data_IF_855449710810
#
_entry.id   IF_855449710810
#
_cell.length_a   1.000
_cell.length_b   1.000
_cell.length_c   1.000
_cell.angle_alpha   90.00
_cell.angle_beta   90.00
_cell.angle_gamma   90.00
#
_symmetry.space_group_name_H-M   'P 1'
#
loop_
_entity.id
_entity.type
_entity.pdbx_description
1 polymer ?
#
# COMPACT_ATOMS: atom_id res chain seq x y z
N UNK A 1 21.93 0.79 -12.31
CA UNK A 1 20.97 0.99 -11.64
C UNK A 1 21.41 0.05 -10.51
N UNK A 2 21.44 0.86 -8.95
CA UNK A 2 22.02 0.24 -7.76
C UNK A 2 19.99 0.23 -8.04
N UNK A 3 19.22 -1.69 -7.40
CA UNK A 3 18.10 -1.52 -7.01
C UNK A 3 18.26 -1.66 -5.58
N UNK A 4 17.35 -0.40 -5.33
CA UNK A 4 16.70 -0.02 -4.18
C UNK A 4 15.74 -1.60 -3.54
N UNK A 5 16.45 -2.19 -2.42
CA UNK A 5 15.91 -2.64 -1.98
C UNK A 5 15.37 -1.99 -0.48
N UNK A 6 14.36 -2.37 0.02
CA UNK A 6 13.31 -1.65 1.47
C UNK A 6 13.34 -2.86 2.51
N UNK A 7 13.82 -2.25 3.43
CA UNK A 7 13.49 -2.64 4.62
C UNK A 7 12.31 -1.33 5.40
N UNK A 8 11.34 -2.11 6.15
CA UNK A 8 10.74 -1.30 7.32
C UNK A 8 11.50 -1.20 8.59
N UNK A 9 10.48 0.12 9.01
CA UNK A 9 11.48 0.42 10.24
C UNK A 9 10.42 1.46 10.89
N UNK A 10 9.80 1.24 12.04
CA UNK A 10 9.36 2.04 13.28
C UNK A 10 10.24 2.63 14.09
N UNK A 11 9.66 4.10 14.43
CA UNK A 11 10.42 4.70 15.67
C UNK A 11 9.17 5.45 16.15
N UNK A 12 9.64 5.28 17.92
CA UNK A 12 8.33 6.01 18.93
C UNK A 12 9.02 6.69 19.45
N UNK A 13 8.14 7.56 19.97
CA UNK A 13 8.70 8.81 20.97
C UNK A 13 7.17 9.23 21.95
N UNK A 14 7.71 10.28 22.75
CA UNK A 14 6.70 10.25 23.71
C UNK A 14 6.18 12.23 23.13
N UNK A 15 6.87 12.71 22.57
CA UNK A 15 6.39 13.59 22.32
C UNK A 15 5.97 13.77 20.80
N UNK A 16 4.88 14.16 20.56
CA UNK A 16 3.97 14.67 19.81
C UNK A 16 4.08 16.07 19.59
N UNK A 17 4.75 16.60 18.67
CA UNK A 17 5.22 18.22 17.64
C UNK A 17 4.25 18.08 16.65
N UNK A 18 3.74 18.95 16.15
CA UNK A 18 3.60 19.31 15.29
C UNK A 18 4.57 19.18 13.72
N UNK A 19 4.68 18.30 13.26
CA UNK A 19 6.23 17.86 12.37
C UNK A 19 6.14 19.74 11.26
N UNK A 20 7.46 20.30 12.14
CA UNK A 20 7.53 21.19 11.25
C UNK A 20 8.17 20.93 10.14
N UNK A 21 7.42 21.79 8.48
CA UNK A 21 8.18 21.40 7.38
C UNK A 21 9.24 21.04 7.34
N UNK A 22 9.18 19.72 7.18
CA UNK A 22 10.96 19.02 6.81
C UNK A 22 11.43 20.36 5.78
N UNK A 23 13.05 20.96 6.21
CA UNK A 23 13.41 21.31 5.21
C UNK A 23 14.25 20.78 4.07
N UNK A 24 14.79 19.56 4.49
CA UNK A 24 15.09 18.48 3.65
C UNK A 24 14.29 17.33 2.96
N UNK A 25 12.41 17.41 2.90
CA UNK A 25 11.94 17.05 2.31
C UNK A 25 12.25 17.15 0.65
N UNK A 26 12.52 18.44 0.31
CA UNK A 26 13.09 19.11 -1.23
C UNK A 26 14.27 18.15 -1.67
N UNK A 27 14.57 17.01 -1.45
CA UNK A 27 15.36 15.87 -2.15
C UNK A 27 14.22 15.16 -2.56
N UNK A 28 13.83 15.61 -4.09
CA UNK A 28 13.31 15.33 -5.15
C UNK A 28 13.78 14.70 -5.67
N UNK A 29 14.16 13.19 -5.69
CA UNK A 29 14.36 12.35 -6.52
C UNK A 29 13.22 12.29 -7.40
N UNK A 30 13.44 12.82 -8.46
CA UNK A 30 12.82 12.18 -9.64
C UNK A 30 12.51 11.56 -9.83
N UNK A 31 10.96 11.03 -9.49
CA UNK A 31 10.03 9.67 -9.84
C UNK A 31 10.02 9.64 -11.46
N UNK A 32 11.04 10.03 -12.20
CA UNK A 32 10.75 9.48 -13.63
C UNK A 32 11.41 8.08 -14.04
N UNK A 33 11.23 7.50 -13.17
CA UNK A 33 11.19 5.51 -13.54
C UNK A 33 9.54 5.22 -13.00
N UNK A 34 8.80 4.84 -14.39
CA UNK A 34 8.65 3.52 -14.92
C UNK A 34 6.81 3.89 -14.92
N UNK A 35 6.41 5.27 -15.02
CA UNK A 35 5.30 5.42 -16.06
C UNK A 35 5.49 5.19 -17.25
N UNK A 36 5.96 4.74 -17.77
CA UNK A 36 6.56 4.37 -19.22
C UNK A 36 6.09 3.12 -19.70
N UNK A 37 6.58 2.15 -18.81
CA UNK A 37 6.18 0.53 -18.69
C UNK A 37 4.73 0.47 -18.63
N UNK A 38 4.17 0.80 -17.18
CA UNK A 38 2.38 0.76 -17.71
C UNK A 38 1.71 1.66 -18.82
N UNK A 39 2.48 2.66 -18.83
CA UNK A 39 1.37 3.67 -19.98
C UNK A 39 1.91 2.64 -21.59
N UNK A 40 2.93 2.01 -21.53
CA UNK A 40 3.22 1.02 -22.82
C UNK A 40 2.32 -0.37 -22.82
N UNK A 41 2.39 -0.65 -21.70
CA UNK A 41 1.10 -2.39 -21.18
C UNK A 41 -0.31 -1.21 -21.96
N UNK A 42 -0.61 -0.35 -21.69
CA UNK A 42 -1.96 0.14 -21.76
C UNK A 42 -1.95 0.97 -23.42
N UNK A 43 -0.93 1.42 -23.51
CA UNK A 43 -0.94 1.45 -24.84
C UNK A 43 -1.18 0.81 -26.38
N UNK A 44 -0.68 -0.58 -25.80
CA UNK A 44 -0.76 -1.49 -27.18
C UNK A 44 -1.97 -2.06 -27.24
N UNK A 45 -2.41 -2.37 -25.81
CA UNK A 45 -4.17 -2.92 -25.89
C UNK A 45 -5.16 -1.55 -26.54
N UNK A 46 -4.84 -0.68 -27.01
CA UNK A 46 -5.94 0.25 -27.45
C UNK A 46 -5.92 0.03 -28.74
N UNK A 47 -5.07 -0.44 -29.57
CA UNK A 47 -4.90 -0.64 -31.32
C UNK A 47 -6.15 -1.41 -31.97
N UNK A 48 -6.87 -2.07 -30.95
CA UNK A 48 -7.63 -3.21 -32.07
C UNK A 48 -9.57 -2.92 -30.75
N UNK A 49 -9.60 -1.53 -31.33
CA UNK A 49 -11.11 -1.13 -30.94
C UNK A 49 -11.83 -0.31 -31.84
N UNK A 50 -12.79 -1.68 -32.09
CA UNK A 50 -14.15 -0.96 -32.74
C UNK A 50 -15.48 -2.38 -32.67
N UNK A 51 -15.16 -3.39 -32.54
CA UNK A 51 -16.29 -4.49 -32.51
C UNK A 51 -16.28 -5.12 -31.30
N UNK A 52 -15.50 -4.85 -30.01
CA UNK A 52 -15.94 -5.98 -29.03
C UNK A 52 -16.61 -4.63 -27.74
N UNK A 53 -16.56 -3.39 -27.97
CA UNK A 53 -17.70 -2.38 -27.33
C UNK A 53 -19.12 -3.03 -26.72
N UNK A 54 -19.22 -4.09 -27.48
CA UNK A 54 -20.66 -4.64 -27.10
C UNK A 54 -21.21 -5.59 -26.36
N UNK A 55 -19.70 -6.42 -25.98
CA UNK A 55 -20.09 -7.26 -25.15
C UNK A 55 -19.23 -7.15 -23.43
N UNK A 56 -18.67 -5.89 -23.17
CA UNK A 56 -17.76 -5.64 -21.96
C UNK A 56 -18.77 -4.74 -21.14
N UNK A 57 -19.55 -4.47 -22.13
CA UNK A 57 -20.92 -2.82 -21.33
C UNK A 57 -21.84 -4.09 -20.79
N UNK A 58 -21.66 -5.65 -20.41
CA UNK A 58 -22.87 -6.28 -20.38
C UNK A 58 -22.50 -6.03 -18.72
N UNK A 59 -22.93 -5.65 -17.96
CA UNK A 59 -23.37 -5.31 -16.52
C UNK A 59 -22.23 -6.17 -15.35
N UNK A 60 -20.96 -4.99 -15.20
CA UNK A 60 -20.23 -5.89 -13.63
C UNK A 60 -20.72 -7.23 -13.15
N UNK A 61 -22.12 -6.79 -12.95
CA UNK A 61 -22.79 -7.84 -12.18
C UNK A 61 -22.77 -9.17 -12.44
N UNK A 62 -22.75 -9.04 -13.73
CA UNK A 62 -22.46 -10.56 -14.35
C UNK A 62 -21.29 -11.38 -14.38
N UNK A 63 -20.06 -10.10 -14.45
CA UNK A 63 -18.89 -10.73 -13.90
C UNK A 63 -18.85 -11.16 -12.72
N UNK A 64 -18.81 -10.12 -11.80
CA UNK A 64 -19.39 -10.82 -10.25
C UNK A 64 -20.06 -12.14 -10.24
N UNK A 65 -20.96 -11.83 -10.44
CA UNK A 65 -21.87 -13.24 -10.21
C UNK A 65 -21.45 -14.56 -11.09
N UNK A 66 -20.48 -14.56 -11.93
CA UNK A 66 -19.72 -15.52 -12.85
C UNK A 66 -18.80 -16.32 -11.99
N UNK A 67 -17.82 -15.14 -11.51
CA UNK A 67 -16.76 -15.38 -10.60
C UNK A 67 -16.82 -16.62 -9.27
N UNK A 68 -18.32 -15.74 -8.48
CA UNK A 68 -18.80 -15.81 -7.46
C UNK A 68 -19.70 -17.17 -7.39
N UNK A 69 -20.67 -17.67 -8.73
CA UNK A 69 -21.21 -18.71 -8.97
C UNK A 69 -20.17 -20.49 -9.32
N UNK A 70 -18.87 -20.37 -9.60
CA UNK A 70 -18.14 -20.96 -9.58
C UNK A 70 -17.38 -21.29 -8.25
N UNK A 71 -17.69 -21.83 -7.26
CA UNK A 71 -16.31 -21.66 -6.22
C UNK A 71 -15.63 -22.73 -6.23
N UNK A 72 -15.22 -23.73 -6.97
CA UNK A 72 -13.74 -24.02 -7.62
C UNK A 72 -13.16 -23.10 -8.33
N UNK A 73 -13.40 -21.93 -8.95
CA UNK A 73 -12.66 -20.80 -9.16
C UNK A 73 -11.47 -20.47 -8.18
N UNK A 74 -12.29 -19.87 -7.31
CA UNK A 74 -11.44 -19.13 -5.79
C UNK A 74 -11.91 -19.33 -4.44
N UNK A 75 -11.92 -20.98 -4.25
CA UNK A 75 -12.39 -21.39 -3.15
C UNK A 75 -11.98 -20.15 -1.69
N UNK A 76 -13.00 -19.30 -0.80
CA UNK A 76 -12.68 -18.67 0.10
C UNK A 76 -12.44 -17.43 0.27
N UNK A 77 -12.11 -16.97 -1.22
CA UNK A 77 -12.75 -15.69 -2.24
C UNK A 77 -13.89 -15.28 -2.86
N UNK A 78 -14.03 -13.43 -3.08
CA UNK A 78 -15.38 -13.42 -3.39
C UNK A 78 -15.23 -12.21 -4.63
N UNK A 79 -15.27 -12.23 -5.76
CA UNK A 79 -15.37 -10.86 -6.54
C UNK A 79 -16.37 -9.76 -5.57
N UNK A 80 -16.27 -8.47 -5.44
CA UNK A 80 -17.36 -8.08 -5.13
C UNK A 80 -16.91 -6.17 -5.46
N UNK A 81 -17.85 -5.64 -6.03
CA UNK A 81 -17.60 -3.94 -5.89
C UNK A 81 -17.12 -3.56 -4.00
N UNK A 82 -16.29 -2.53 -4.42
CA UNK A 82 -16.04 -2.30 -3.20
C UNK A 82 -16.63 -1.01 -2.60
N UNK A 83 -17.34 -0.50 -1.37
CA UNK A 83 -17.60 0.67 -0.93
C UNK A 83 -16.67 1.94 -1.19
N UNK A 84 -17.55 2.82 -0.89
CA UNK A 84 -16.63 4.29 -1.17
C UNK A 84 -15.36 4.39 -0.77
N UNK A 85 -14.50 4.89 -1.77
CA UNK A 85 -13.14 5.10 -1.91
C UNK A 85 -12.72 6.23 -1.39
N UNK A 86 -12.19 6.61 0.47
CA UNK A 86 -12.21 7.83 1.32
C UNK A 86 -11.28 9.26 0.58
N UNK A 87 -10.49 9.09 -0.25
CA UNK A 87 -9.66 10.08 -1.02
C UNK A 87 -10.53 10.49 -2.02
N UNK A 88 -11.32 10.17 -2.44
CA UNK A 88 -12.71 10.66 -3.64
C UNK A 88 -13.92 11.42 -3.42
N UNK A 89 -14.19 11.24 -2.04
CA UNK A 89 -15.42 11.34 -1.59
C UNK A 89 -15.40 13.12 -1.65
N UNK A 90 -15.61 13.44 -2.70
CA UNK A 90 -16.16 14.81 -3.41
C UNK A 90 -17.53 15.46 -2.81
N UNK A 91 -17.73 16.80 -1.89
CA UNK A 91 -18.83 17.38 -1.40
C UNK A 91 -20.06 17.28 -2.83
N UNK A 92 -21.00 16.97 -1.98
CA UNK A 92 -22.36 16.55 -3.08
C UNK A 92 -22.59 17.27 -3.88
N UNK A 93 -22.21 18.90 -4.69
CA UNK A 93 -22.27 19.20 -5.71
C UNK A 93 -21.86 18.68 -7.40
N UNK A 94 -20.95 18.56 -7.13
CA UNK A 94 -20.25 17.63 -8.38
C UNK A 94 -20.10 16.16 -8.49
N UNK A 95 -21.35 15.77 -7.92
CA UNK A 95 -22.47 14.36 -8.48
C UNK A 95 -22.96 13.44 -10.06
N UNK A 96 -22.23 14.37 -10.50
CA UNK A 96 -22.46 14.69 -12.24
C UNK A 96 -22.58 13.35 -12.93
N UNK A 97 -21.38 12.18 -12.61
CA UNK A 97 -20.88 11.43 -13.14
C UNK A 97 -21.05 10.19 -12.60
N UNK A 98 -21.61 9.31 -12.28
CA UNK A 98 -21.99 8.00 -12.14
C UNK A 98 -20.75 7.13 -12.48
N UNK A 99 -20.06 7.50 -11.37
CA UNK A 99 -18.01 6.83 -10.93
C UNK A 99 -18.49 5.16 -10.92
N UNK A 100 -17.79 4.70 -11.89
CA UNK A 100 -17.94 2.82 -12.10
C UNK A 100 -17.55 2.84 -10.66
N UNK A 101 -18.20 1.17 -10.16
CA UNK A 101 -17.51 1.28 -8.72
C UNK A 101 -16.18 0.27 -9.23
N UNK A 102 -15.53 0.74 -7.90
CA UNK A 102 -14.02 -0.18 -7.76
C UNK A 102 -14.56 -1.49 -7.26
N UNK A 103 -13.75 -2.01 -8.01
CA UNK A 103 -14.40 -4.17 -7.86
C UNK A 103 -13.05 -4.17 -7.54
N UNK A 104 -12.86 -5.44 -6.43
CA UNK A 104 -11.56 -6.20 -5.67
C UNK A 104 -12.24 -7.91 -5.37
N UNK A 105 -11.19 -8.74 -5.57
CA UNK A 105 -11.16 -9.91 -4.71
C UNK A 105 -11.02 -9.41 -3.19
N UNK A 106 -11.94 -10.06 -2.22
CA UNK A 106 -12.20 -10.44 -0.55
C UNK A 106 -11.82 -11.20 0.03
N UNK A 107 -11.38 -11.95 0.78
CA UNK A 107 -12.02 -13.05 2.02
C UNK A 107 -13.18 -13.22 1.73
N UNK A 108 -13.87 -14.28 1.70
CA UNK A 108 -15.26 -14.31 1.88
C UNK A 108 -15.65 -14.15 3.22
N UNK A 109 -15.38 -13.90 4.01
CA UNK A 109 -15.80 -13.49 5.62
C UNK A 109 -15.68 -12.34 5.86
N UNK A 110 -15.18 -11.42 4.72
CA UNK A 110 -15.31 -10.01 4.48
C UNK A 110 -16.62 -9.42 3.70
N UNK A 111 -17.16 -9.97 2.85
CA UNK A 111 -17.86 -9.95 2.31
C UNK A 111 -19.14 -9.91 3.12
N UNK A 112 -19.83 -8.75 3.34
CA UNK A 112 -21.50 -8.62 4.50
C UNK A 112 -22.41 -9.57 3.25
N UNK A 113 -23.53 -9.69 4.15
CA UNK A 113 -24.64 -10.64 3.53
C UNK A 113 -25.52 -9.61 2.54
N UNK A 114 -25.40 -8.04 3.11
CA UNK A 114 -26.07 -6.71 2.63
C UNK A 114 -25.23 -5.81 2.74
N UNK A 115 -25.26 -5.14 1.45
CA UNK A 115 -24.27 -3.77 1.06
C UNK A 115 -23.06 -4.18 0.64
N UNK A 116 -21.51 -3.47 0.61
CA UNK A 116 -20.84 -3.31 0.17
C UNK A 116 -19.29 -3.79 0.57
N UNK A 117 -18.21 -4.18 0.91
CA UNK A 117 -17.36 -5.09 1.85
C UNK A 117 -16.79 -3.09 1.89
N UNK A 118 -15.61 -3.24 2.64
CA UNK A 118 -15.46 -1.80 3.14
C UNK A 118 -14.00 -1.77 1.80
N UNK A 119 -13.77 -0.85 1.26
CA UNK A 119 -13.15 -0.28 0.10
C UNK A 119 -11.33 -0.82 0.51
N UNK A 120 -11.14 -0.77 2.19
CA UNK A 120 -10.28 -1.40 2.48
C UNK A 120 -9.52 -2.51 2.70
N UNK A 121 -10.39 -3.15 2.50
CA UNK A 121 -10.56 -5.06 2.78
C UNK A 121 -10.21 -5.68 1.49
N UNK A 122 -10.09 -4.85 0.73
CA UNK A 122 -9.49 -5.29 -0.91
C UNK A 122 -8.26 -6.65 -0.23
N UNK A 123 -8.46 -7.71 -0.90
CA UNK A 123 -7.25 -8.86 -0.92
C UNK A 123 -6.13 -8.34 -2.16
N UNK A 124 -6.96 -8.32 -3.43
CA UNK A 124 -6.52 -8.47 -4.38
C UNK A 124 -7.71 -7.48 -5.68
N UNK A 125 -6.86 -5.40 -5.67
CA UNK A 125 -7.73 -4.86 -6.17
C UNK A 125 -7.96 -5.36 -8.01
N UNK A 126 -9.02 -5.65 -8.64
CA UNK A 126 -9.59 -5.64 -9.92
C UNK A 126 -9.73 -4.22 -10.51
N UNK A 127 -9.09 -3.87 -11.33
CA UNK A 127 -9.38 -2.73 -12.33
C UNK A 127 -9.70 -2.98 -13.46
N UNK A 128 -10.65 -2.66 -14.39
CA UNK A 128 -11.41 -3.02 -15.65
C UNK A 128 -11.04 -1.77 -16.39
N UNK A 129 -9.84 -1.50 -17.06
CA UNK A 129 -9.74 -0.22 -18.02
C UNK A 129 -10.48 -0.32 -19.40
N UNK A 130 -11.19 0.39 -19.62
CA UNK A 130 -11.94 0.69 -21.10
C UNK A 130 -10.94 1.76 -22.21
N UNK A 131 -10.66 1.28 -22.70
CA UNK A 131 -9.61 1.72 -23.65
C UNK A 131 -10.69 3.02 -24.61
N UNK A 132 -11.76 3.61 -24.27
CA UNK A 132 -12.38 4.68 -24.54
C UNK A 132 -13.27 5.20 -23.50
N UNK A 133 -12.95 6.60 -22.59
CA UNK A 133 -13.96 6.89 -22.21
C UNK A 133 -15.24 6.68 -22.80
N UNK A 134 -16.45 7.42 -21.92
CA UNK A 134 -17.67 7.17 -22.71
C UNK A 134 -17.83 8.20 -23.79
N UNK A 135 -16.88 8.99 -23.95
CA UNK A 135 -16.60 9.71 -25.34
C UNK A 135 -16.05 8.71 -26.52
N UNK A 136 -16.41 8.21 -27.44
CA UNK A 136 -15.49 8.07 -28.86
C UNK A 136 -15.35 9.38 -29.14
N UNK A 137 -13.86 9.55 -29.07
CA UNK A 137 -13.31 10.98 -29.12
C UNK A 137 -12.13 10.60 -30.39
N UNK A 138 -12.51 10.53 -31.77
CA UNK A 138 -11.71 10.12 -33.03
C UNK A 138 -10.26 10.88 -33.01
N UNK A 139 -10.09 11.73 -32.00
CA UNK A 139 -9.04 13.10 -32.05
C UNK A 139 -7.80 11.95 -31.51
N UNK A 140 -6.64 11.96 -31.85
CA UNK A 140 -5.56 10.87 -31.17
C UNK A 140 -5.07 11.75 -30.01
N UNK A 141 -4.84 13.25 -29.86
CA UNK A 141 -4.66 13.73 -28.16
C UNK A 141 -5.60 13.33 -27.06
N UNK A 142 -7.17 13.41 -27.80
CA UNK A 142 -7.98 12.54 -26.65
C UNK A 142 -7.71 11.50 -26.28
N UNK A 143 -6.80 10.37 -26.88
CA UNK A 143 -6.83 9.22 -26.66
C UNK A 143 -5.40 9.13 -25.52
N UNK A 144 -4.44 9.71 -25.95
CA UNK A 144 -3.87 10.15 -25.00
C UNK A 144 -4.13 10.62 -23.50
N UNK A 145 -5.00 11.75 -23.57
CA UNK A 145 -5.39 12.00 -22.03
C UNK A 145 -6.33 10.64 -21.37
N UNK A 146 -7.16 9.81 -22.31
CA UNK A 146 -7.52 8.92 -21.36
C UNK A 146 -6.63 7.45 -21.07
N UNK A 147 -6.05 7.37 -21.48
CA UNK A 147 -4.67 6.54 -21.37
C UNK A 147 -4.20 7.15 -19.80
N UNK A 148 -3.27 8.92 -20.30
CA UNK A 148 -3.14 8.96 -19.27
C UNK A 148 -4.15 8.89 -17.74
N UNK A 149 -5.06 9.40 -17.85
CA UNK A 149 -5.99 8.86 -16.80
C UNK A 149 -6.42 7.65 -16.08
N UNK A 150 -6.47 6.27 -17.32
CA UNK A 150 -6.61 5.29 -16.79
C UNK A 150 -5.13 4.79 -15.80
N UNK A 151 -4.11 5.62 -16.41
CA UNK A 151 -2.86 4.97 -15.65
C UNK A 151 -2.74 5.56 -14.19
N UNK A 152 -3.27 6.71 -14.17
CA UNK A 152 -3.20 7.80 -12.76
C UNK A 152 -4.01 7.03 -11.95
N UNK A 153 -5.13 6.46 -12.36
CA UNK A 153 -6.39 6.15 -11.59
C UNK A 153 -5.95 4.45 -11.47
N UNK A 154 -4.89 3.47 -12.41
CA UNK A 154 -4.55 2.48 -11.41
C UNK A 154 -3.65 2.65 -10.42
N UNK A 155 -2.35 3.58 -10.40
CA UNK A 155 -1.49 3.70 -9.37
C UNK A 155 -2.09 4.61 -8.16
N UNK A 156 -2.83 5.60 -8.19
CA UNK A 156 -3.42 6.30 -7.44
C UNK A 156 -4.34 5.06 -6.38
N UNK A 157 -5.26 4.05 -7.01
CA UNK A 157 -5.67 3.46 -6.01
C UNK A 157 -4.56 2.57 -5.64
N UNK A 158 -3.84 2.01 -6.04
CA UNK A 158 -2.43 0.65 -4.95
C UNK A 158 -2.10 1.87 -4.18
N UNK A 159 -1.53 3.13 -4.55
CA UNK A 159 -1.01 4.27 -3.22
C UNK A 159 -2.34 4.10 -2.44
N UNK A 160 -3.33 4.57 -2.99
CA UNK A 160 -4.18 4.56 -1.94
C UNK A 160 -4.28 3.74 -0.99
N UNK A 161 -4.07 1.94 -1.46
CA UNK A 161 -4.02 0.57 -0.58
C UNK A 161 -2.77 0.88 0.13
N UNK A 162 -1.88 1.20 -0.10
CA UNK A 162 -0.74 0.81 0.68
C UNK A 162 -0.98 2.30 1.56
N UNK A 163 -1.82 3.17 1.83
CA UNK A 163 -2.08 4.49 2.77
C UNK A 163 -3.19 3.23 3.55
N UNK A 164 -3.91 2.68 3.37
CA UNK A 164 -4.84 2.49 4.51
C UNK A 164 -4.34 1.05 4.89
N UNK A 165 -3.48 -0.23 3.66
CA UNK A 165 -3.05 -1.06 4.35
C UNK A 165 -1.90 -1.07 4.62
N UNK A 166 -1.80 -1.92 6.13
CA UNK A 166 -0.37 -2.28 5.84
C UNK A 166 0.24 -3.09 5.28
N UNK A 167 0.83 -3.09 4.18
CA UNK A 167 1.70 -3.92 2.87
C UNK A 167 2.72 -3.57 2.43
N UNK A 168 3.65 -4.76 2.45
CA UNK A 168 4.82 -5.15 1.48
C UNK A 168 4.30 -4.98 0.24
N UNK A 169 3.66 -5.27 -0.19
CA UNK A 169 2.74 -5.57 -1.61
C UNK A 169 1.16 -5.44 -1.75
N UNK A 170 1.05 -4.58 -2.60
CA UNK A 170 -0.06 -4.80 -3.46
C UNK A 170 -0.49 -5.25 -5.21
N UNK A 171 -1.39 -6.07 -3.84
CA UNK A 171 -1.89 -6.79 -5.95
C UNK A 171 -3.13 -6.48 -6.45
N UNK A 172 -2.64 -6.34 -8.26
CA UNK A 172 -3.94 -5.74 -8.93
C UNK A 172 -4.22 -6.42 -9.92
N UNK A 173 -5.25 -7.02 -10.21
CA UNK A 173 -5.52 -7.70 -11.47
C UNK A 173 -6.32 -6.89 -12.65
N UNK A 174 -5.46 -6.18 -13.56
CA UNK A 174 -5.72 -5.45 -14.37
C UNK A 174 -6.37 -6.28 -15.54
N UNK A 175 -7.20 -5.68 -15.92
CA UNK A 175 -8.41 -6.36 -17.40
C UNK A 175 -8.36 -5.04 -17.89
N UNK A 176 -8.07 -5.05 -19.47
CA UNK A 176 -7.91 -4.46 -20.30
C UNK A 176 -8.78 -5.20 -21.85
N UNK A 177 -9.48 -4.86 -22.07
CA UNK A 177 -10.44 -5.77 -23.42
C UNK A 177 -10.43 -7.10 -22.69
N UNK A 178 -9.89 -8.18 -23.69
CA UNK A 178 -9.64 -9.14 -23.65
C UNK A 178 -8.21 -9.99 -23.26
N UNK A 179 -7.35 -9.08 -22.51
CA UNK A 179 -6.04 -9.36 -21.85
C UNK A 179 -6.36 -8.72 -20.44
N UNK A 180 -5.65 -9.63 -19.79
CA UNK A 180 -5.50 -9.30 -18.02
C UNK A 180 -3.90 -9.44 -17.79
N UNK A 181 -3.48 -8.87 -16.94
CA UNK A 181 -1.96 -8.87 -16.00
C UNK A 181 -2.42 -8.65 -14.61
N UNK A 182 -1.56 -9.59 -14.52
CA UNK A 182 -1.29 -9.30 -12.16
C UNK A 182 0.19 -8.33 -12.22
N UNK A 183 -0.67 -6.89 -11.43
CA UNK A 183 0.35 -6.38 -11.44
C UNK A 183 0.45 -6.49 -9.77
N UNK A 184 1.88 -6.66 -9.42
CA UNK A 184 2.49 -6.77 -8.03
C UNK A 184 3.22 -5.16 -7.62
N UNK A 185 2.77 -4.73 -6.69
CA UNK A 185 3.22 -2.90 -6.51
C UNK A 185 3.88 -3.15 -4.78
N UNK A 186 5.36 -2.80 -5.61
CA UNK A 186 5.96 -2.55 -4.03
C UNK A 186 6.44 -1.22 -4.00
N UNK A 187 7.18 -0.83 -2.63
CA UNK A 187 7.56 0.69 -2.29
C UNK A 187 9.03 0.77 -3.26
N UNK A 188 9.41 -0.10 -3.88
CA UNK A 188 10.41 0.31 -4.50
C UNK A 188 10.12 0.51 -6.39
N UNK A 189 9.18 -0.23 -6.53
CA UNK A 189 9.10 -0.48 -8.10
C UNK A 189 7.42 -1.42 -8.27
N UNK A 190 7.45 -1.59 -9.55
CA UNK A 190 6.45 -3.07 -9.60
C UNK A 190 6.82 -4.09 -10.35
N UNK A 191 6.02 -5.20 -10.63
CA UNK A 191 5.89 -6.37 -11.54
C UNK A 191 4.86 -6.43 -12.29
N UNK A 192 4.79 -6.62 -13.68
CA UNK A 192 3.76 -6.86 -14.46
C UNK A 192 3.95 -8.24 -15.18
N UNK A 193 3.01 -9.18 -14.79
CA UNK A 193 2.95 -10.37 -15.75
C UNK A 193 2.79 -10.15 -17.32
N UNK A 194 3.20 -11.15 -17.95
CA UNK A 194 3.32 -11.24 -19.19
C UNK A 194 1.58 -11.05 -19.87
N UNK A 195 1.19 -10.67 -20.72
CA UNK A 195 0.34 -10.65 -21.06
C UNK A 195 -0.98 -12.14 -21.55
N UNK A 196 -2.29 -11.84 -20.37
CA UNK A 196 -2.49 -13.60 -20.69
C UNK A 196 -4.19 -13.02 -21.16
N UNK A 197 -4.33 -13.69 -22.38
CA UNK A 197 -5.61 -13.69 -23.38
C UNK A 197 -6.76 -14.28 -22.94
N UNK A 198 -7.38 -14.08 -21.64
CA UNK A 198 -8.20 -14.74 -21.07
C UNK A 198 -9.59 -15.16 -21.54
N UNK A 199 -9.74 -14.98 -22.54
CA UNK A 199 -10.74 -15.19 -23.76
C UNK A 199 -10.61 -16.59 -24.54
N UNK A 200 -8.92 -16.78 -25.31
CA UNK A 200 -8.81 -17.33 -25.82
C UNK A 200 -8.31 -18.67 -24.77
N UNK A 201 -7.73 -18.46 -23.81
CA UNK A 201 -6.81 -19.72 -22.51
C UNK A 201 -7.53 -18.70 -21.39
N UNK A 202 -8.71 -19.40 -21.15
CA UNK A 202 -9.51 -18.77 -19.65
C UNK A 202 -8.79 -19.35 -19.01
N UNK A 203 -8.27 -20.39 -18.99
CA UNK A 203 -7.53 -21.31 -18.33
C UNK A 203 -6.44 -21.09 -17.17
N UNK A 204 -5.63 -20.06 -17.86
CA UNK A 204 -4.31 -19.42 -16.89
C UNK A 204 -5.32 -18.54 -16.08
N UNK A 205 -6.21 -17.70 -16.47
CA UNK A 205 -7.03 -16.46 -15.22
C UNK A 205 -7.75 -17.85 -14.10
N UNK A 206 -8.24 -18.37 -14.76
CA UNK A 206 -8.99 -19.36 -13.62
C UNK A 206 -7.80 -20.07 -12.64
N UNK A 207 -6.83 -20.45 -13.11
CA UNK A 207 -5.26 -20.96 -12.50
C UNK A 207 -4.88 -19.59 -11.76
N UNK A 208 -4.83 -18.35 -11.77
CA UNK A 208 -4.46 -17.53 -11.14
C UNK A 208 -5.16 -17.02 -9.99
N UNK A 209 -6.83 -17.22 -10.23
CA UNK A 209 -7.46 -17.05 -9.52
C UNK A 209 -7.77 -18.24 -8.04
N UNK A 210 -7.95 -19.30 -8.62
CA UNK A 210 -7.70 -20.38 -8.02
C UNK A 210 -6.26 -19.96 -7.04
N UNK A 211 -5.25 -19.73 -7.97
CA UNK A 211 -3.90 -19.54 -6.42
C UNK A 211 -3.91 -18.59 -5.85
N UNK A 212 -4.90 -17.50 -6.52
CA UNK A 212 -4.99 -16.30 -5.52
C UNK A 212 -6.02 -16.47 -3.98
N UNK A 213 -6.68 -17.77 -3.91
CA UNK A 213 -7.75 -18.46 -3.05
C UNK A 213 -6.82 -18.96 -2.06
N UNK A 214 -5.86 -19.64 -2.43
CA UNK A 214 -4.34 -20.40 -2.00
C UNK A 214 -3.78 -19.36 -0.84
N UNK A 215 -3.51 -18.69 -1.97
CA UNK A 215 -2.75 -17.83 -0.74
C UNK A 215 -2.70 -16.92 0.67
N UNK A 216 -1.91 -17.44 1.30
CA UNK A 216 -1.95 -16.64 2.62
C UNK A 216 -2.20 -15.20 2.87
N UNK A 217 -2.66 -14.46 3.58
CA UNK A 217 -2.49 -13.01 3.40
C UNK A 217 -1.22 -12.35 3.51
N UNK A 218 -0.37 -12.71 3.88
CA UNK A 218 1.30 -12.67 3.85
C UNK A 218 1.71 -12.79 2.68
N UNK A 219 1.42 -14.07 2.11
CA UNK A 219 2.04 -13.99 0.43
C UNK A 219 1.09 -13.16 -0.28
N UNK A 220 0.08 -12.48 -0.32
CA UNK A 220 -0.95 -11.36 -1.17
C UNK A 220 -0.41 -9.67 -0.67
N UNK A 221 0.69 -9.78 -0.01
CA UNK A 221 1.29 -8.50 0.27
C UNK A 221 1.23 -7.55 1.81
N UNK A 222 0.31 -8.45 2.30
CA UNK A 222 -0.48 -7.79 3.81
C UNK A 222 0.69 -8.42 5.19
N UNK A 223 0.97 -6.84 5.69
CA UNK A 223 2.20 -6.90 6.67
C UNK A 223 1.24 -8.65 8.16
N UNK A 224 2.40 -9.43 8.17
CA UNK A 224 1.83 -10.24 9.59
C UNK A 224 1.69 -9.65 10.37
N UNK A 225 2.14 -8.55 10.98
CA UNK A 225 2.89 -7.71 11.91
C UNK A 225 1.41 -6.74 12.01
N UNK A 226 0.93 -6.75 11.61
CA UNK A 226 -0.20 -5.63 11.84
C UNK A 226 -1.22 -6.43 11.36
N UNK A 227 -2.35 -6.19 12.49
CA UNK A 227 -3.80 -6.60 12.73
C UNK A 227 -4.76 -5.73 12.35
N UNK A 228 -5.46 -5.89 11.59
CA UNK A 228 -7.05 -4.95 11.41
C UNK A 228 -7.91 -5.06 12.48
N UNK A 229 -8.10 -3.85 12.93
CA UNK A 229 -9.16 -4.52 14.06
C UNK A 229 -10.38 -3.96 13.15
N UNK A 230 -11.25 -5.07 13.84
CA UNK A 230 -12.54 -5.39 13.16
C UNK A 230 -13.90 -5.24 13.69
N UNK A 231 -15.10 -4.48 13.81
CA UNK A 231 -16.21 -4.17 14.76
C UNK A 231 -16.03 -5.39 15.87
N UNK A 232 -16.30 -5.09 17.20
CA UNK A 232 -15.93 -5.97 18.24
C UNK A 232 -15.16 -6.49 18.60
N UNK A 233 -13.77 -5.99 18.10
CA UNK A 233 -12.48 -6.68 18.92
C UNK A 233 -12.45 -5.76 20.08
N UNK A 234 -11.68 -6.61 21.25
CA UNK A 234 -11.69 -5.74 22.60
C UNK A 234 -10.61 -4.82 22.37
N UNK A 235 -9.79 -4.95 21.60
CA UNK A 235 -8.89 -3.24 21.43
C UNK A 235 -9.60 -1.96 21.00
N UNK A 236 -10.66 -2.21 20.28
CA UNK A 236 -11.45 -1.24 19.99
C UNK A 236 -11.72 -0.41 21.36
N UNK A 237 -12.51 -1.09 22.30
CA UNK A 237 -12.93 -0.80 23.46
C UNK A 237 -11.66 -0.04 24.21
N UNK A 238 -10.30 -0.19 24.08
CA UNK A 238 -9.13 0.07 25.15
C UNK A 238 -8.62 1.28 24.30
N UNK A 239 -9.79 1.68 23.41
CA UNK A 239 -9.18 3.14 23.23
C UNK A 239 -9.56 4.29 24.45
N UNK A 240 -8.34 4.91 24.60
CA UNK A 240 -8.60 5.76 26.18
C UNK A 240 -9.89 6.67 26.12
N UNK A 241 -10.23 6.87 27.19
CA UNK A 241 -11.19 7.88 27.44
C UNK A 241 -11.01 8.85 27.66
N UNK A 242 -10.88 9.75 25.98
CA UNK A 242 -10.10 10.79 26.13
C UNK A 242 -10.73 11.91 26.59
N UNK A 243 -11.75 11.65 27.62
CA UNK A 243 -12.24 12.93 28.07
C UNK A 243 -11.21 13.05 29.54
N UNK A 244 -11.72 14.69 29.72
CA UNK A 244 -10.96 15.38 30.63
C UNK A 244 -11.09 15.29 31.28
N UNK A 245 -9.66 14.11 32.53
CA UNK A 245 -9.88 14.16 33.66
C UNK A 245 -10.17 15.17 34.72
N UNK A 246 -10.94 15.59 35.60
CA UNK A 246 -10.74 16.77 36.43
C UNK A 246 -9.96 16.22 37.41
N UNK A 247 -8.85 17.20 37.66
CA UNK A 247 -7.44 16.64 38.43
C UNK A 247 -8.47 17.34 40.09
N UNK A 248 -8.58 16.51 41.13
CA UNK A 248 -8.43 16.93 42.67
C UNK A 248 -7.29 17.93 43.09
N UNK A 249 -8.13 19.35 43.38
CA UNK A 249 -6.77 20.35 43.38
C UNK A 249 -5.92 19.30 44.55
N UNK A 250 -5.86 18.66 45.24
CA UNK A 250 -4.44 17.67 46.12
C UNK A 250 -3.69 17.45 45.04
N UNK A 251 -4.02 16.59 44.29
CA UNK A 251 -3.66 15.74 43.26
C UNK A 251 -2.66 15.84 42.29
N UNK A 252 -1.15 16.10 42.85
CA UNK A 252 0.21 16.33 42.05
C UNK A 252 0.20 15.36 40.89
N UNK A 253 0.00 15.73 39.95
CA UNK A 253 0.06 15.26 38.86
C UNK A 253 1.23 15.27 37.98
N UNK A 254 2.23 13.96 38.01
CA UNK A 254 3.13 13.16 37.65
C UNK A 254 3.19 13.64 35.71
N UNK A 255 4.39 14.12 35.54
CA UNK A 255 4.49 14.42 33.80
C UNK A 255 3.70 12.69 32.91
N UNK A 256 4.04 11.95 33.70
CA UNK A 256 3.32 10.77 33.28
C UNK A 256 2.17 10.62 33.29
N UNK A 257 1.24 10.92 34.01
CA UNK A 257 -0.52 10.91 33.97
C UNK A 257 -0.62 11.83 33.31
N UNK A 258 0.07 13.00 33.05
CA UNK A 258 -0.91 14.61 32.64
C UNK A 258 -0.28 14.25 31.07
N UNK A 259 -1.00 13.85 29.74
CA UNK A 259 -1.21 13.88 28.81
C UNK A 259 -1.44 15.42 28.16
N UNK A 260 -0.90 16.45 27.27
CA UNK A 260 -1.67 17.78 26.80
C UNK A 260 -2.63 17.66 25.94
N UNK A 261 -3.32 19.16 26.15
CA UNK A 261 -4.78 18.62 25.70
C UNK A 261 -4.75 17.99 24.15
N UNK A 262 -3.85 18.99 23.32
CA UNK A 262 -3.71 18.92 21.86
C UNK A 262 -3.09 17.74 21.36
N UNK A 263 -2.46 16.91 22.32
CA UNK A 263 -1.93 15.29 21.92
C UNK A 263 -3.34 14.31 22.21
N UNK A 264 -4.06 14.94 22.96
CA UNK A 264 -5.47 14.05 22.92
C UNK A 264 -6.47 14.17 21.81
N UNK A 265 -6.60 15.53 21.53
CA UNK A 265 -7.22 16.05 20.26
C UNK A 265 -6.45 15.51 18.99
N UNK A 266 -5.43 15.27 18.75
CA UNK A 266 -4.55 14.87 17.99
C UNK A 266 -4.94 13.26 17.63
N UNK A 267 -5.42 12.69 18.95
CA UNK A 267 -5.52 11.02 18.91
C UNK A 267 -7.34 10.87 18.50
N UNK A 268 -7.68 12.06 19.41
CA UNK A 268 -9.78 11.52 19.12
C UNK A 268 -9.65 12.07 17.62
N UNK A 269 -8.52 13.18 16.75
CA UNK A 269 -8.94 13.14 15.59
C UNK A 269 -8.54 11.96 14.40
N UNK A 270 -7.55 11.48 15.00
CA UNK A 270 -7.05 10.52 14.35
C UNK A 270 -8.26 8.90 14.28
N UNK A 271 -9.29 8.84 15.25
CA UNK A 271 -10.39 8.00 15.33
C UNK A 271 -11.24 8.21 14.30
N UNK A 272 -11.13 8.39 13.12
CA UNK A 272 -12.05 8.50 11.89
C UNK A 272 -12.94 7.16 12.07
N UNK A 273 -13.97 7.70 12.16
CA UNK A 273 -15.04 6.63 12.25
C UNK A 273 -15.53 5.39 10.51
N UNK A 274 -14.74 6.22 9.69
CA UNK A 274 -14.46 6.07 8.18
C UNK A 274 -12.71 4.84 8.01
N UNK A 275 -12.03 5.68 8.68
CA UNK A 275 -10.37 4.93 8.58
C UNK A 275 -10.34 3.54 9.37
N UNK A 276 -9.50 2.74 8.72
CA UNK A 276 -9.46 1.57 9.26
C UNK A 276 -8.31 1.89 10.78
N UNK A 277 -8.31 0.90 11.61
CA UNK A 277 -8.05 0.51 12.68
C UNK A 277 -6.65 -0.73 12.90
N UNK A 278 -5.82 -0.32 13.42
CA UNK A 278 -4.63 -1.55 13.38
C UNK A 278 -4.22 -1.79 14.91
N UNK A 279 -3.59 -3.07 14.71
CA UNK A 279 -2.45 -3.10 16.23
C UNK A 279 -1.29 -3.79 15.64
N UNK A 280 -0.59 -2.73 15.61
CA UNK A 280 1.03 -2.87 15.13
C UNK A 280 1.63 -3.53 16.20
N UNK A 281 2.39 -4.75 15.82
CA UNK A 281 3.39 -5.59 16.13
C UNK A 281 4.85 -5.08 16.17
N UNK A 282 5.98 -4.39 17.11
CA UNK A 282 7.38 -4.17 17.24
C UNK A 282 8.01 -4.20 18.31
N UNK A 283 8.95 -5.27 17.45
CA UNK A 283 9.88 -6.18 18.24
C UNK A 283 10.98 -4.84 19.10
N UNK A 284 10.65 -5.05 20.02
CA UNK A 284 12.13 -4.19 20.97
C UNK A 284 12.46 -5.39 21.63
N UNK A 285 13.92 -5.47 21.35
CA UNK A 285 14.96 -5.94 22.47
C UNK A 285 14.63 -7.63 22.65
N UNK A 286 13.59 -8.14 21.87
CA UNK A 286 13.32 -10.05 22.35
C UNK A 286 12.00 -10.03 23.13
N UNK A 287 11.12 -8.42 23.00
CA UNK A 287 9.84 -8.91 23.36
C UNK A 287 9.24 -8.07 22.09
N UNK A 288 7.59 -8.27 22.06
CA UNK A 288 6.91 -7.41 21.01
C UNK A 288 6.05 -6.40 21.93
N UNK A 289 6.34 -5.00 21.50
CA UNK A 289 5.01 -4.14 21.58
C UNK A 289 3.64 -3.97 21.15
N UNK A 290 3.01 -3.86 21.42
CA UNK A 290 1.64 -3.62 20.52
C UNK A 290 1.14 -2.19 20.86
N UNK A 291 0.96 -1.31 19.55
CA UNK A 291 0.65 -0.04 19.70
C UNK A 291 -0.78 -0.04 18.74
N UNK A 292 -2.06 0.48 19.28
CA UNK A 292 -2.88 1.08 18.27
C UNK A 292 -2.66 1.94 17.32
N UNK A 293 -3.25 2.11 16.01
CA UNK A 293 -3.15 3.58 15.32
C UNK A 293 -4.39 3.38 14.19
N UNK A 294 -4.87 4.83 14.37
CA UNK A 294 -5.90 4.51 13.20
C UNK A 294 -5.34 5.70 11.69
N UNK A 295 -5.74 6.57 11.84
CA UNK A 295 -5.71 7.47 10.32
C UNK A 295 -4.45 8.33 10.93
N UNK A 296 -3.21 8.45 9.80
CA UNK A 296 -2.09 8.66 9.74
C UNK A 296 -1.97 10.25 9.95
N UNK A 297 -1.35 11.27 11.01
CA UNK A 297 -1.34 12.76 10.83
C UNK A 297 -0.39 13.10 9.60
N UNK A 298 0.13 12.12 9.07
CA UNK A 298 1.82 12.56 8.30
C UNK A 298 1.55 11.28 7.42
N UNK A 299 1.78 11.48 6.29
CA UNK A 299 1.45 10.30 5.16
C UNK A 299 2.46 11.40 4.12
N UNK A 300 3.88 10.45 3.32
CA UNK A 300 4.15 10.88 2.29
C UNK A 300 3.83 11.01 1.15
N UNK A 301 3.28 11.68 -0.01
CA UNK A 301 2.98 10.99 -0.98
C UNK A 301 3.56 10.69 -2.12
N UNK A 302 3.29 9.92 -2.72
CA UNK A 302 3.87 9.19 -4.21
C UNK A 302 4.01 7.80 -3.90
N UNK A 303 3.52 6.52 -4.78
CA UNK A 303 3.37 5.13 -4.92
C UNK A 303 4.59 4.42 -4.13
N UNK A 304 5.97 5.23 -4.67
CA UNK A 304 7.32 4.88 -4.70
C UNK A 304 8.01 5.28 -3.61
N UNK A 305 8.87 4.54 -2.73
CA UNK A 305 9.99 5.65 -2.07
C UNK A 305 10.02 4.95 -0.74
N UNK A 306 9.38 5.87 0.18
CA UNK A 306 10.13 5.52 1.89
C UNK A 306 8.35 5.56 2.26
N UNK A 307 7.08 5.71 1.79
CA UNK A 307 6.09 5.18 2.26
C UNK A 307 5.58 5.71 3.73
N UNK A 308 6.79 6.83 4.19
CA UNK A 308 6.77 7.41 5.21
C UNK A 308 5.27 7.80 5.96
N UNK A 309 4.77 7.08 7.13
CA UNK A 309 3.46 7.08 7.65
C UNK A 309 4.01 7.43 9.35
N UNK A 310 3.15 9.07 10.04
CA UNK A 310 2.83 9.20 10.84
C UNK A 310 2.06 9.33 11.80
N UNK A 311 1.78 8.42 12.92
CA UNK A 311 0.59 8.27 13.60
C UNK A 311 0.81 8.97 14.91
N UNK A 312 -0.63 9.36 15.32
CA UNK A 312 -0.65 9.00 16.82
C UNK A 312 -0.94 7.75 17.67
N UNK A 313 -0.11 7.24 18.52
CA UNK A 313 -0.79 5.78 18.47
C UNK A 313 -0.77 5.37 19.92
N UNK A 314 -1.59 4.42 19.84
CA UNK A 314 -1.55 4.10 21.74
C UNK A 314 -0.32 2.98 22.08
N UNK A 315 0.12 3.09 23.16
CA UNK A 315 0.46 2.18 23.35
C UNK A 315 0.06 0.89 24.56
N UNK A 316 0.15 -0.05 24.09
CA UNK A 316 -0.99 -1.04 24.56
C UNK A 316 -0.39 -1.50 26.52
N UNK A 317 0.57 -0.96 26.25
CA UNK A 317 1.52 -1.65 27.77
C UNK A 317 1.35 -0.22 28.62
N UNK A 318 1.69 0.57 28.58
CA UNK A 318 1.94 1.61 29.00
C UNK A 318 0.79 2.79 29.40
N UNK A 319 -0.55 2.45 27.97
CA UNK A 319 -1.33 3.22 27.92
C UNK A 319 -1.13 4.86 27.61
N UNK A 320 0.08 5.09 27.14
CA UNK A 320 0.26 6.15 26.77
C UNK A 320 0.37 6.64 25.24
N UNK A 321 -0.04 8.03 24.88
CA UNK A 321 -0.75 8.17 23.66
C UNK A 321 1.08 9.01 22.94
N UNK A 322 1.67 8.25 21.95
CA UNK A 322 3.00 8.51 21.40
C UNK A 322 2.82 8.60 19.88
N UNK A 323 4.21 9.08 19.35
CA UNK A 323 4.40 9.55 17.90
C UNK A 323 5.30 8.28 17.45
N UNK A 324 4.37 7.17 16.23
CA UNK A 324 5.00 6.25 15.76
C UNK A 324 4.87 6.53 14.03
N UNK A 325 6.55 6.64 13.76
CA UNK A 325 7.12 7.01 12.50
C UNK A 325 6.66 6.05 12.00
N UNK A 326 6.31 5.16 10.86
CA UNK A 326 6.80 4.03 10.29
C UNK A 326 7.10 4.41 9.12
N UNK A 327 8.66 3.71 8.42
CA UNK A 327 8.91 4.32 6.80
C UNK A 327 9.70 2.91 6.60
N UNK A 328 9.65 2.83 5.12
CA UNK A 328 10.48 1.47 4.17
C UNK A 328 11.86 3.40 4.17
N UNK A 329 13.07 2.26 4.29
CA UNK A 329 14.63 2.54 4.36
C UNK A 329 15.18 1.96 3.38
N UNK A 330 16.27 2.48 2.42
CA UNK A 330 16.87 1.79 1.44
C UNK A 330 17.72 0.48 2.67
N UNK A 331 17.98 -0.53 2.14
CA UNK A 331 18.85 -1.99 2.67
C UNK A 331 20.00 -1.71 2.23
N UNK A 332 21.31 -2.19 2.61
CA UNK A 332 22.47 -2.72 1.78
C UNK A 332 23.25 -1.44 1.74
N UNK A 333 22.60 -0.30 1.85
CA UNK A 333 23.17 1.02 2.24
C UNK A 333 23.67 1.07 3.43
N UNK A 334 25.29 1.64 4.04
CA UNK A 334 25.35 1.97 5.34
C UNK A 334 24.66 2.64 6.22
N UNK A 335 23.44 3.06 6.14
CA UNK A 335 22.77 3.85 6.51
C UNK A 335 22.46 3.60 8.07
N UNK A 336 23.03 4.30 9.02
CA UNK A 336 22.76 3.65 10.47
C UNK A 336 21.01 4.04 10.60
N UNK A 337 20.49 2.79 11.14
CA UNK A 337 19.19 2.88 11.96
C UNK A 337 18.79 4.11 12.49
N UNK A 338 17.83 4.92 12.27
CA UNK A 338 17.67 6.41 12.78
C UNK A 338 17.55 6.22 14.50
N UNK A 339 16.81 5.19 14.55
CA UNK A 339 16.30 4.82 16.17
C UNK A 339 17.66 4.36 16.87
N UNK A 340 18.61 3.96 16.23
CA UNK A 340 19.82 3.46 16.82
C UNK A 340 20.62 5.13 17.42
N UNK A 341 20.77 5.80 16.69
CA UNK A 341 20.64 7.24 16.59
C UNK A 341 20.14 7.73 17.61
N UNK A 342 18.68 7.87 17.84
CA UNK A 342 17.95 8.36 18.83
C UNK A 342 18.41 7.96 20.00
N UNK A 343 18.52 6.68 20.65
CA UNK A 343 18.55 5.91 21.38
C UNK A 343 20.39 6.30 22.30
N UNK A 344 21.01 6.57 21.13
CA UNK A 344 22.28 7.56 21.77
C UNK A 344 22.57 8.68 22.20
N UNK A 345 21.51 9.55 21.36
CA UNK A 345 21.22 10.83 21.66
C UNK A 345 20.76 10.81 23.01
N UNK A 346 19.58 10.23 23.36
CA UNK A 346 18.72 10.18 24.51
C UNK A 346 19.72 9.83 25.73
N UNK A 347 20.80 8.72 25.65
CA UNK A 347 21.52 7.96 26.60
C UNK A 347 22.85 9.24 26.77
N UNK A 348 23.27 10.01 25.77
CA UNK A 348 24.04 10.62 25.92
C UNK A 348 23.16 12.45 26.56
N UNK A 349 22.09 11.99 26.78
CA UNK A 349 21.23 13.32 27.54
C UNK A 349 21.43 14.89 26.74
N UNK A 350 21.40 14.79 25.22
CA UNK A 350 21.12 15.59 24.44
C UNK A 350 20.25 16.34 24.74
N UNK A 351 20.01 17.35 25.09
CA UNK A 351 19.15 18.78 25.48
C UNK A 351 17.87 18.79 23.97
N UNK A 352 16.94 18.69 23.74
CA UNK A 352 15.85 19.19 22.45
C UNK A 352 16.15 18.18 21.84
N UNK A 353 16.61 16.61 21.97
CA UNK A 353 15.80 15.53 21.30
C UNK A 353 14.64 14.89 21.89
N UNK A 354 14.24 14.41 20.87
CA UNK A 354 12.65 13.76 21.42
C UNK A 354 13.24 12.69 22.22
N UNK A 355 12.25 11.99 22.81
CA UNK A 355 12.34 10.87 23.64
C UNK A 355 12.08 9.52 23.22
N UNK A 356 13.06 9.14 23.38
CA UNK A 356 13.50 7.78 22.63
C UNK A 356 12.33 6.31 23.15
N UNK A 357 11.50 6.25 22.70
CA UNK A 357 10.93 4.59 23.39
C UNK A 357 11.63 3.44 22.36
N UNK A 358 11.06 3.10 21.49
CA UNK A 358 11.57 1.70 20.84
C UNK A 358 12.12 2.15 19.30
N UNK A 359 12.62 1.08 18.70
CA UNK A 359 12.51 1.13 17.32
C UNK A 359 12.56 -0.29 16.63
N UNK A 360 12.43 -0.68 15.62
CA UNK A 360 13.39 -2.10 14.83
C UNK A 360 12.80 -1.86 13.52
N UNK A 361 13.40 -2.88 12.70
CA UNK A 361 13.47 -2.91 11.56
C UNK A 361 12.50 -4.54 11.71
N UNK A 362 11.17 -4.62 11.11
CA UNK A 362 10.33 -5.46 10.65
C UNK A 362 11.03 -6.65 9.70
N UNK A 363 11.11 -7.69 10.82
CA UNK A 363 11.18 -8.77 10.09
C UNK A 363 10.76 -9.66 8.55
N UNK A 364 11.60 -9.93 7.90
CA UNK A 364 10.44 -10.55 6.50
C UNK A 364 10.44 -9.63 5.76
N UNK A 365 10.23 -8.20 5.82
CA UNK A 365 9.66 -6.94 4.89
C UNK A 365 10.86 -6.97 3.82
N UNK A 366 10.54 -7.33 2.51
CA UNK A 366 12.03 -6.78 2.00
C UNK A 366 11.38 -6.95 0.14
N UNK A 367 11.24 -6.33 -0.23
CA UNK A 367 11.13 -5.95 -1.52
C UNK A 367 11.83 -6.87 -2.57
N UNK A 368 11.04 -7.38 -3.35
CA UNK A 368 11.58 -8.44 -4.31
C UNK A 368 11.70 -8.14 -5.80
N UNK A 369 11.75 -6.95 -6.12
CA UNK A 369 11.44 -6.85 -7.81
C UNK A 369 13.01 -5.88 -7.63
N UNK A 370 13.72 -5.58 -6.78
CA UNK A 370 15.67 -5.68 -7.14
C UNK A 370 16.01 -6.92 -7.46
N UNK A 371 15.67 -7.83 -6.72
CA UNK A 371 16.35 -9.25 -6.89
C UNK A 371 15.41 -9.86 -8.20
N UNK A 372 14.44 -9.74 -8.54
CA UNK A 372 13.91 -9.88 -10.30
C UNK A 372 14.65 -9.43 -11.30
N UNK A 373 15.13 -8.32 -10.73
CA UNK A 373 15.60 -7.00 -11.53
C UNK A 373 17.09 -7.76 -12.00
N UNK A 374 17.75 -7.93 -11.23
CA UNK A 374 19.34 -8.64 -11.20
C UNK A 374 19.09 -10.18 -12.15
N UNK A 375 17.85 -11.34 -11.36
CA UNK A 375 17.87 -11.98 -12.10
C UNK A 375 17.87 -12.19 -13.53
N UNK A 376 17.18 -11.46 -13.93
CA UNK A 376 16.57 -10.99 -15.74
C UNK A 376 17.85 -10.34 -16.30
N UNK A 377 18.93 -10.20 -15.81
CA UNK A 377 20.04 -9.52 -16.35
C UNK A 377 21.42 -9.88 -15.92
N UNK A 378 21.39 -10.83 -15.22
CA UNK A 378 22.64 -11.33 -14.74
C UNK A 378 23.21 -12.33 -15.84
N UNK A 379 22.00 -13.31 -16.70
CA UNK A 379 21.95 -13.50 -18.22
C UNK A 379 22.88 -13.11 -19.06
N UNK A 380 22.94 -11.75 -18.84
CA UNK A 380 23.34 -10.81 -20.45
C UNK A 380 24.96 -10.71 -20.27
N UNK A 381 25.42 -11.23 -19.00
CA UNK A 381 26.79 -10.56 -18.83
C UNK A 381 27.73 -11.93 -18.67
N UNK A 382 27.38 -12.73 -18.93
CA UNK A 382 28.18 -14.69 -19.33
C UNK A 382 28.72 -14.23 -20.57
N UNK A 383 28.21 -13.20 -21.30
CA UNK A 383 28.79 -13.67 -23.20
C UNK A 383 30.14 -12.91 -23.49
N UNK A 384 30.40 -12.17 -22.20
CA UNK A 384 31.96 -11.68 -23.22
C UNK A 384 33.46 -12.05 -22.37
N UNK A 385 33.07 -13.42 -21.70
CA UNK A 385 34.65 -13.69 -21.67
C UNK A 385 34.87 -14.98 -22.77
N UNK A 386 35.37 -14.07 -23.96
CA UNK A 386 35.64 -15.32 -24.98
C UNK A 386 36.38 -14.42 -26.12
N UNK A 387 37.05 -13.50 -26.15
CA UNK A 387 38.08 -12.86 -27.61
C UNK A 387 39.53 -13.10 -26.85
N UNK A 388 40.16 -14.19 -26.96
CA UNK A 388 41.47 -14.32 -26.84
C UNK A 388 42.20 -14.05 -27.69
N UNK A 389 42.65 -12.75 -27.45
CA UNK A 389 44.00 -12.10 -28.18
C UNK A 389 45.03 -13.29 -29.22
N UNK A 390 44.61 -13.00 -30.44
CA UNK A 390 46.04 -14.37 -31.08
C UNK A 390 47.08 -13.49 -30.85
N UNK A 391 48.22 -13.91 -30.19
CA UNK A 391 49.51 -13.78 -30.07
C UNK A 391 50.23 -14.03 -31.86
N UNK A 392 50.18 -13.94 -32.78
CA UNK A 392 50.71 -14.91 -33.95
C UNK A 392 51.81 -13.92 -33.88
N UNK A 393 53.33 -15.05 -33.41
CA UNK A 393 54.68 -14.55 -33.38
C UNK A 393 55.48 -14.35 -34.58
N UNK A 394 56.32 -13.33 -34.41
CA UNK A 394 57.79 -13.24 -35.34
C UNK A 394 58.04 -14.70 -35.84
N UNK A 395 58.63 -14.86 -36.77
CA UNK A 395 59.51 -15.33 -37.27
C UNK A 395 59.39 -15.31 -39.22
#
# INVERSE_FOLDING_TARGET
MAGKCGIFEIIIDNRIRDPEPNPFSKLDYASDMDETTLSHTLSYAAADCCFIQRVTDFSYMYQIDAVNQCDGLGPGIKLAACGTRLDLVVPAEDQRTERKPDLALFRTSLVPASGDPHWFDQLVAVTIVSPTGDHVCNDPDCAHDAKSVATIDVLSRAEFLFVVQQRHAVFTLLVIQRQCHLVRWEQSEFIVSHDIDYFSDWSCLTEVLWRISQCSDAQLGLDPTAHRLLPGDPDLERDLDHVERDFDPDEVPTQETCVFSYVRAAFARSLDPLWPRYRLEVPDRGRTRNFLVAMPRFRAKGLFGRATRGYVALDCETRLIVWLKDTWRAHGLLAERKGDILRWLNHANVPHIPTFLCHSDIQGQVTLTPQRWEEQHEDTTGGLSGRKRKQGSDE
#
